data_IF_203927990551
#
_entry.id   IF_203927990551
#
_cell.length_a   1.000
_cell.length_b   1.000
_cell.length_c   1.000
_cell.angle_alpha   90.00
_cell.angle_beta   90.00
_cell.angle_gamma   90.00
#
_symmetry.space_group_name_H-M   'P 1'
#
loop_
_entity.id
_entity.type
_entity.pdbx_description
1 polymer ?
#
# COMPACT_ATOMS: atom_id res chain seq x y z
N UNK A 1 12.63 -4.09 -24.06
CA UNK A 1 10.92 -4.39 -23.54
C UNK A 1 10.66 -3.65 -23.39
N UNK A 2 8.88 -3.89 -23.75
CA UNK A 2 7.92 -2.45 -23.99
C UNK A 2 7.43 -2.06 -22.41
N UNK A 3 7.06 -1.37 -22.34
CA UNK A 3 6.31 -0.71 -21.01
C UNK A 3 5.32 -1.71 -20.52
N UNK A 4 4.32 -2.61 -21.67
CA UNK A 4 3.68 -3.32 -21.80
C UNK A 4 4.21 -4.30 -20.71
N UNK A 5 5.43 -5.08 -21.49
CA UNK A 5 6.04 -6.65 -20.98
C UNK A 5 6.41 -6.07 -19.63
N UNK A 6 6.66 -5.14 -19.12
CA UNK A 6 7.60 -4.80 -17.63
C UNK A 6 5.82 -4.97 -16.74
N UNK A 7 4.82 -4.53 -17.24
CA UNK A 7 3.76 -4.25 -16.23
C UNK A 7 2.97 -5.89 -16.21
N UNK A 8 2.84 -6.51 -16.80
CA UNK A 8 2.57 -8.16 -16.95
C UNK A 8 3.16 -9.05 -16.38
N UNK A 9 4.55 -8.78 -16.57
CA UNK A 9 5.78 -9.20 -15.52
C UNK A 9 5.39 -8.83 -13.86
N UNK A 10 5.48 -7.82 -13.73
CA UNK A 10 4.93 -7.37 -12.35
C UNK A 10 3.39 -8.00 -11.82
N UNK A 11 2.06 -8.12 -12.27
CA UNK A 11 1.26 -8.94 -12.71
C UNK A 11 1.35 -10.50 -12.36
N UNK A 12 1.88 -11.24 -13.12
CA UNK A 12 2.54 -12.10 -12.81
C UNK A 12 3.16 -12.78 -11.89
N UNK A 13 4.01 -12.03 -11.08
CA UNK A 13 4.51 -11.90 -10.13
C UNK A 13 3.92 -11.97 -8.72
N UNK A 14 3.06 -10.61 -8.43
CA UNK A 14 2.05 -10.76 -7.91
C UNK A 14 0.92 -11.93 -7.59
N UNK A 15 0.19 -12.20 -8.34
CA UNK A 15 -0.46 -13.49 -9.09
C UNK A 15 0.15 -14.86 -8.36
N UNK A 16 1.86 -15.22 -8.53
CA UNK A 16 2.13 -16.05 -7.98
C UNK A 16 2.29 -15.82 -6.26
N UNK A 17 2.78 -14.74 -6.02
CA UNK A 17 2.86 -14.46 -4.31
C UNK A 17 1.65 -14.59 -3.53
N UNK A 18 0.38 -14.19 -4.44
CA UNK A 18 -0.72 -14.81 -3.57
C UNK A 18 -1.48 -15.98 -3.52
N UNK A 19 -0.74 -16.96 -4.38
CA UNK A 19 -1.07 -18.06 -4.41
C UNK A 19 0.05 -18.65 -3.17
N UNK A 20 0.86 -18.51 -3.17
CA UNK A 20 2.48 -18.78 -2.18
C UNK A 20 1.93 -18.62 -1.15
N UNK A 21 1.19 -17.19 -0.69
CA UNK A 21 0.67 -16.65 0.45
C UNK A 21 -0.40 -17.33 1.07
N UNK A 22 -1.60 -18.23 0.20
CA UNK A 22 -2.90 -18.71 0.77
C UNK A 22 -2.25 -20.26 1.38
N UNK A 23 -1.26 -20.51 1.02
CA UNK A 23 -0.79 -21.82 1.12
C UNK A 23 0.04 -21.82 2.47
N UNK A 24 1.33 -21.33 2.72
CA UNK A 24 2.20 -21.13 3.59
C UNK A 24 2.42 -19.97 4.71
N UNK A 25 1.74 -20.18 5.63
CA UNK A 25 1.66 -20.21 6.82
C UNK A 25 3.02 -18.88 7.42
N UNK A 26 4.49 -19.45 7.11
CA UNK A 26 5.84 -18.37 7.12
C UNK A 26 5.53 -17.35 6.42
N UNK A 27 5.01 -17.42 5.43
CA UNK A 27 4.79 -16.25 4.47
C UNK A 27 4.09 -15.21 4.97
N UNK A 28 2.58 -16.08 5.71
CA UNK A 28 1.49 -15.02 6.24
C UNK A 28 2.23 -14.09 6.89
N UNK A 29 2.77 -14.85 8.18
CA UNK A 29 3.73 -14.25 8.84
C UNK A 29 4.60 -13.08 8.84
N UNK A 30 5.74 -13.46 8.09
CA UNK A 30 6.54 -12.39 7.82
C UNK A 30 5.86 -11.35 6.54
N UNK A 31 4.57 -11.64 5.72
CA UNK A 31 3.52 -9.83 5.01
C UNK A 31 3.00 -9.77 6.84
N UNK A 32 2.66 -10.32 7.79
CA UNK A 32 2.47 -9.51 9.10
C UNK A 32 3.39 -8.48 9.01
N UNK A 33 4.53 -9.21 9.56
CA UNK A 33 5.72 -8.50 10.26
C UNK A 33 5.95 -7.37 9.54
N UNK A 34 6.10 -7.07 7.98
CA UNK A 34 5.85 -6.07 7.49
C UNK A 34 5.12 -5.20 7.30
N UNK A 35 3.48 -5.24 7.48
CA UNK A 35 2.83 -4.49 7.70
C UNK A 35 2.61 -3.90 8.67
N UNK A 36 2.84 -4.40 9.76
CA UNK A 36 3.28 -4.03 11.06
C UNK A 36 4.56 -3.25 11.11
N UNK A 37 5.29 -3.25 10.96
CA UNK A 37 6.70 -2.75 10.43
C UNK A 37 6.05 -1.41 9.68
N UNK A 38 5.67 -0.98 8.87
CA UNK A 38 4.36 0.12 8.06
C UNK A 38 3.66 0.98 8.88
N UNK A 39 2.69 0.53 9.50
CA UNK A 39 1.54 0.52 10.68
C UNK A 39 2.74 1.67 11.26
N UNK A 40 3.77 1.44 12.09
CA UNK A 40 4.97 1.87 13.05
C UNK A 40 5.35 2.89 12.18
N UNK A 41 5.79 2.60 11.43
CA UNK A 41 6.96 3.70 10.73
C UNK A 41 5.90 4.68 9.94
N UNK A 42 4.97 4.45 9.29
CA UNK A 42 4.14 5.47 8.49
C UNK A 42 3.35 6.39 8.64
N UNK A 43 3.94 7.21 7.99
CA UNK A 43 2.97 8.92 8.49
C UNK A 43 2.02 9.02 7.69
N UNK A 44 1.35 8.34 6.95
CA UNK A 44 0.87 8.55 5.77
C UNK A 44 -0.99 8.45 5.95
N UNK A 45 -1.49 8.65 7.06
CA UNK A 45 -2.54 9.54 7.41
C UNK A 45 -2.59 10.67 7.69
N UNK A 46 -1.62 11.09 8.23
CA UNK A 46 -1.25 12.87 8.38
C UNK A 46 -1.00 12.99 7.00
N UNK A 47 0.19 12.47 5.85
CA UNK A 47 -0.12 12.77 4.80
C UNK A 47 -1.51 13.02 4.20
N UNK A 48 -2.37 12.35 3.71
CA UNK A 48 -3.54 11.84 3.44
C UNK A 48 -4.59 13.06 3.99
N UNK A 49 -4.57 13.23 5.44
CA UNK A 49 -5.37 14.94 5.45
C UNK A 49 -4.24 16.37 4.98
N UNK A 50 -3.51 15.65 4.86
CA UNK A 50 -2.59 17.62 4.26
C UNK A 50 -3.00 17.50 3.13
N UNK A 51 -3.04 16.35 2.43
CA UNK A 51 -3.21 16.29 1.23
C UNK A 51 -4.68 16.90 0.79
N UNK A 52 -5.75 16.39 1.56
CA UNK A 52 -7.25 17.14 1.00
C UNK A 52 -6.94 17.75 1.51
N UNK A 53 -6.72 18.46 2.62
CA UNK A 53 -6.51 20.24 3.04
C UNK A 53 -6.01 20.89 1.97
N UNK A 54 -4.85 20.52 1.77
CA UNK A 54 -4.50 21.36 0.33
C UNK A 54 -4.58 21.05 -1.03
N UNK A 55 -5.52 20.41 -1.50
CA UNK A 55 -5.33 19.89 -2.98
C UNK A 55 -6.55 19.95 -2.85
N UNK A 56 -7.72 19.80 -2.11
CA UNK A 56 -9.19 20.01 -2.61
C UNK A 56 -9.46 21.61 -2.34
N UNK A 57 -10.24 21.87 -3.53
CA UNK A 57 -10.88 23.46 -3.35
C UNK A 57 -12.43 23.36 -3.79
N UNK A 58 -13.18 24.17 -2.90
CA UNK A 58 -14.82 23.87 -2.86
C UNK A 58 -14.59 25.38 -3.19
N UNK A 59 -15.47 25.83 -4.27
CA UNK A 59 -15.68 26.94 -4.91
C UNK A 59 -16.26 27.70 -4.15
N UNK A 60 -16.12 28.94 -3.76
CA UNK A 60 -17.38 29.83 -2.34
C UNK A 60 -17.42 29.34 -1.01
N UNK A 61 -16.33 28.22 -0.69
CA UNK A 61 -16.39 27.75 0.71
C UNK A 61 -14.85 27.94 1.17
N UNK A 62 -14.44 28.32 2.75
CA UNK A 62 -13.58 28.37 2.99
C UNK A 62 -12.75 27.28 3.58
N UNK A 63 -11.50 27.16 3.40
CA UNK A 63 -10.32 26.08 3.74
C UNK A 63 -10.67 25.21 5.16
N UNK A 64 -11.56 26.01 6.27
CA UNK A 64 -11.57 25.78 7.08
C UNK A 64 -12.84 24.42 7.12
N UNK A 65 -13.51 24.30 6.39
CA UNK A 65 -14.53 23.62 6.04
C UNK A 65 -13.56 21.65 5.80
N UNK A 66 -12.76 21.99 5.26
CA UNK A 66 -11.46 20.87 4.62
C UNK A 66 -11.05 20.33 6.09
N UNK A 67 -10.30 21.46 6.85
CA UNK A 67 -10.03 20.95 7.76
C UNK A 67 -10.55 20.48 9.24
N UNK A 68 -12.14 20.97 9.37
CA UNK A 68 -13.20 20.08 9.56
C UNK A 68 -13.28 18.84 9.58
N UNK A 69 -13.56 18.63 7.89
CA UNK A 69 -14.00 17.29 7.87
C UNK A 69 -12.88 16.49 7.61
N UNK A 70 -11.48 16.72 7.37
CA UNK A 70 -10.13 15.45 7.79
C UNK A 70 -10.27 15.16 9.28
N UNK A 71 -10.31 16.11 9.92
CA UNK A 71 -11.02 15.74 11.37
C UNK A 71 -11.93 15.06 12.02
N UNK A 72 -13.10 15.03 11.05
CA UNK A 72 -14.43 14.16 11.74
C UNK A 72 -13.65 12.34 12.05
N UNK A 73 -14.07 11.46 13.38
CA UNK A 73 -13.57 10.32 13.35
C UNK A 73 -13.99 9.29 11.77
N UNK A 74 -14.99 9.79 11.32
CA UNK A 74 -15.35 8.77 9.79
C UNK A 74 -14.32 9.31 8.60
N UNK A 75 -14.20 10.30 8.36
CA UNK A 75 -12.45 10.35 7.67
C UNK A 75 -11.51 9.77 8.19
N UNK A 76 -11.40 9.62 9.59
CA UNK A 76 -10.37 9.23 9.99
C UNK A 76 -10.40 7.75 9.80
N UNK A 77 -11.41 7.12 10.32
CA UNK A 77 -11.57 5.37 9.62
C UNK A 77 -11.01 5.19 8.42
N UNK A 78 -11.84 5.85 7.59
CA UNK A 78 -11.58 5.87 5.97
C UNK A 78 -10.04 6.08 5.59
N UNK A 79 -9.30 6.66 5.75
CA UNK A 79 -8.02 6.93 5.76
C UNK A 79 -7.19 5.96 6.21
N UNK A 80 -7.75 5.39 7.70
CA UNK A 80 -6.95 4.40 7.56
C UNK A 80 -7.56 3.13 7.03
N UNK A 81 -8.55 2.63 6.34
CA UNK A 81 -8.53 1.07 5.69
C UNK A 81 -7.83 1.99 4.55
N UNK A 82 -7.71 3.01 4.00
CA UNK A 82 -7.11 3.48 2.93
C UNK A 82 -5.68 3.24 2.93
N UNK A 83 -4.92 3.26 4.27
CA UNK A 83 -3.63 3.40 4.63
C UNK A 83 -3.39 1.44 4.61
N UNK A 84 -4.09 0.80 5.18
CA UNK A 84 -3.80 -0.57 5.58
C UNK A 84 -4.19 -1.15 3.87
N UNK A 85 -4.79 -0.76 3.37
CA UNK A 85 -5.01 -1.67 1.79
C UNK A 85 -3.55 -0.99 1.53
N UNK A 86 -2.92 0.33 0.99
CA UNK A 86 -1.81 0.60 0.34
C UNK A 86 -0.69 -0.54 1.39
N UNK A 87 -0.85 -0.77 2.68
CA UNK A 87 0.35 -1.39 3.52
C UNK A 87 0.37 -2.71 2.50
N UNK A 88 -0.82 -3.62 2.78
CA UNK A 88 -0.81 -4.88 1.92
C UNK A 88 -0.42 -4.80 0.76
N UNK A 89 -0.67 -3.69 -0.18
CA UNK A 89 -0.22 -3.66 -1.30
C UNK A 89 1.37 -3.57 -1.67
N UNK A 90 1.61 -2.87 -1.34
CA UNK A 90 3.48 -2.25 -0.76
C UNK A 90 3.99 -4.07 -0.31
N UNK A 91 3.44 -4.15 0.85
CA UNK A 91 4.31 -5.23 1.09
C UNK A 91 4.10 -6.40 0.44
N UNK A 92 3.16 -6.98 -0.13
CA UNK A 92 3.10 -7.86 -1.04
C UNK A 92 3.80 -7.60 -2.16
N UNK A 93 4.28 -6.63 -2.83
CA UNK A 93 4.77 -6.58 -4.30
C UNK A 93 5.92 -6.37 -4.03
N UNK A 94 6.54 -5.57 -2.54
CA UNK A 94 8.21 -5.82 -2.40
C UNK A 94 8.51 -7.34 -2.10
N UNK A 95 7.68 -7.98 -1.24
CA UNK A 95 7.70 -9.51 -1.37
C UNK A 95 8.11 -10.31 -2.05
N UNK A 96 7.34 -10.18 -3.27
CA UNK A 96 6.67 -10.43 -4.55
C UNK A 96 8.02 -10.73 -5.36
N UNK A 97 8.78 -9.29 -5.80
CA UNK A 97 9.96 -8.67 -6.09
C UNK A 97 10.89 -9.50 -5.84
N UNK A 98 11.27 -9.75 -4.71
CA UNK A 98 12.23 -10.52 -3.59
C UNK A 98 12.53 -11.80 -4.29
N UNK A 99 11.50 -12.08 -3.69
CA UNK A 99 11.14 -13.63 -3.60
C UNK A 99 11.23 -14.04 -5.65
N UNK A 100 11.18 -13.51 -6.15
CA UNK A 100 11.68 -13.11 -7.77
C UNK A 100 12.79 -13.36 -8.12
N UNK A 101 13.77 -12.23 -7.63
CA UNK A 101 15.02 -11.88 -7.63
C UNK A 101 15.54 -13.21 -6.68
N UNK A 102 15.47 -13.83 -5.83
CA UNK A 102 15.80 -15.02 -5.00
C UNK A 102 15.67 -16.51 -6.12
N UNK A 103 14.38 -16.64 -6.57
CA UNK A 103 14.54 -17.38 -7.95
C UNK A 103 15.39 -17.41 -9.06
N UNK A 104 15.41 -15.97 -9.18
CA UNK A 104 16.45 -15.85 -10.46
C UNK A 104 17.90 -16.15 -10.43
N UNK A 105 18.45 -16.07 -9.13
CA UNK A 105 19.97 -15.94 -8.49
C UNK A 105 20.20 -17.52 -8.24
N UNK A 106 19.15 -18.39 -8.32
CA UNK A 106 19.08 -19.86 -7.93
C UNK A 106 19.43 -20.51 -9.12
N UNK A 107 19.47 -19.75 -10.31
CA UNK A 107 19.26 -20.46 -11.39
C UNK A 107 20.80 -19.84 -12.51
N UNK A 108 21.69 -19.16 -11.92
CA UNK A 108 22.87 -18.81 -11.98
C UNK A 108 23.77 -19.94 -12.07
#
# INVERSE_FOLDING_TARGET
MNEYNYQRMVEQSLEQYDRLLISDPDEQEELGKRIEFLRRHSKMLCAFKTAVKNSCFIAGSSTHYLTAFTETAAMELYLDEVQEEIFLRVAKAERAMELDAEKNHQLQ
#
